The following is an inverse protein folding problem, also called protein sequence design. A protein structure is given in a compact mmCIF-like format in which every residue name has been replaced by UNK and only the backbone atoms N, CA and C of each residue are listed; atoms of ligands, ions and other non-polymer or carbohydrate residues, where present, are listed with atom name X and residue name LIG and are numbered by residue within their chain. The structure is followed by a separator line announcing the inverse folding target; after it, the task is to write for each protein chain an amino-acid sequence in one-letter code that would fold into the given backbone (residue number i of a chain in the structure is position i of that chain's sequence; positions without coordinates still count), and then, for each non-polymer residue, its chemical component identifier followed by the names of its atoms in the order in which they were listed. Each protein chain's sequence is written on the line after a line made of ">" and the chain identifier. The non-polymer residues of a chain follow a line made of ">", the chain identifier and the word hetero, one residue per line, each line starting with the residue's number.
data_IF_507200856346
#
_entry.id   IF_507200856346
#
_cell.length_a   1.000
_cell.length_b   1.000
_cell.length_c   1.000
_cell.angle_alpha   90.00
_cell.angle_beta   90.00
_cell.angle_gamma   90.00
#
_symmetry.space_group_name_H-M   'P 1'
#
loop_
_entity.id
_entity.type
_entity.pdbx_description
1 polymer ?
#
# COMPACT_ATOMS: atom_id res chain seq x y z
N UNK A 1 87.42 56.63 -45.79
CA UNK A 1 86.63 56.71 -46.37
C UNK A 1 86.03 55.74 -47.17
N UNK A 2 86.81 54.67 -47.38
CA UNK A 2 86.20 53.40 -47.99
C UNK A 2 85.37 52.67 -47.11
N UNK A 3 86.13 52.31 -45.91
CA UNK A 3 84.92 51.37 -45.13
C UNK A 3 83.93 51.95 -44.78
N UNK A 4 83.66 53.56 -44.60
CA UNK A 4 81.99 53.69 -44.47
C UNK A 4 81.42 53.22 -45.93
N UNK A 5 81.85 53.54 -47.09
CA UNK A 5 81.12 53.46 -48.29
C UNK A 5 80.62 51.70 -48.67
N UNK A 6 81.51 50.83 -47.92
CA UNK A 6 81.58 49.55 -47.81
C UNK A 6 80.23 48.95 -46.70
N UNK A 7 80.59 49.74 -45.64
CA UNK A 7 79.24 49.41 -44.43
C UNK A 7 78.14 50.04 -45.31
N UNK A 8 78.35 51.38 -45.86
CA UNK A 8 76.30 51.79 -46.21
C UNK A 8 76.40 51.13 -47.10
N UNK A 9 77.11 50.46 -48.05
CA UNK A 9 76.55 49.85 -49.44
C UNK A 9 76.27 48.46 -48.64
N UNK A 10 76.49 47.48 -47.44
CA UNK A 10 76.44 46.78 -46.75
C UNK A 10 75.05 46.80 -46.64
N UNK A 11 74.50 48.05 -45.54
CA UNK A 11 73.32 48.21 -44.88
C UNK A 11 72.31 48.32 -45.84
N UNK A 12 72.47 49.03 -47.56
CA UNK A 12 71.69 49.17 -48.40
C UNK A 12 71.53 47.34 -49.27
N UNK A 13 72.06 46.57 -49.14
CA UNK A 13 72.24 45.36 -49.52
C UNK A 13 71.19 45.00 -48.66
N UNK A 14 71.69 44.84 -47.23
CA UNK A 14 70.51 43.93 -46.66
C UNK A 14 69.48 44.39 -46.33
N UNK A 15 68.59 46.00 -46.32
CA UNK A 15 67.54 46.99 -46.98
C UNK A 15 67.09 46.24 -48.11
N UNK A 16 67.91 46.02 -49.09
CA UNK A 16 67.26 45.48 -50.84
C UNK A 16 67.12 44.33 -50.56
N UNK A 17 67.62 43.08 -49.59
CA UNK A 17 67.17 41.71 -49.38
C UNK A 17 65.93 41.60 -48.49
N UNK A 18 65.67 42.90 -47.71
CA UNK A 18 64.74 42.40 -46.56
C UNK A 18 63.75 43.43 -47.69
N UNK A 19 63.81 43.87 -48.23
CA UNK A 19 62.64 44.91 -48.92
C UNK A 19 62.11 44.13 -50.35
N UNK A 20 62.55 42.13 -50.69
CA UNK A 20 62.60 41.54 -51.89
C UNK A 20 61.44 41.43 -51.99
N UNK A 21 60.67 42.17 -53.27
CA UNK A 21 59.13 42.31 -53.04
C UNK A 21 58.81 41.02 -53.18
N UNK A 22 59.62 39.83 -53.94
CA UNK A 22 59.22 38.39 -54.22
C UNK A 22 59.16 37.94 -52.84
N UNK A 23 59.72 37.99 -51.74
CA UNK A 23 60.04 37.58 -50.43
C UNK A 23 58.26 38.04 -49.50
N UNK A 24 58.63 39.49 -49.79
CA UNK A 24 57.16 39.57 -48.67
C UNK A 24 55.63 39.58 -49.43
N UNK A 25 55.61 39.03 -50.86
CA UNK A 25 55.03 38.73 -51.40
C UNK A 25 54.13 37.45 -51.19
N UNK A 26 55.69 36.83 -51.06
CA UNK A 26 55.46 35.34 -50.18
C UNK A 26 54.93 34.77 -48.83
N UNK A 27 55.54 36.17 -47.82
CA UNK A 27 54.99 35.97 -46.86
C UNK A 27 53.61 36.56 -47.18
N UNK A 28 53.17 37.52 -47.15
CA UNK A 28 52.01 37.98 -47.62
C UNK A 28 51.01 36.62 -47.85
N UNK A 29 51.15 36.16 -48.89
CA UNK A 29 50.48 34.74 -49.30
C UNK A 29 50.28 33.48 -48.68
N UNK A 30 51.47 32.97 -47.68
CA UNK A 30 51.32 32.39 -46.38
C UNK A 30 50.42 32.78 -45.11
N UNK A 31 50.71 34.24 -44.90
CA UNK A 31 49.71 34.47 -44.23
C UNK A 31 48.02 34.53 -44.68
N UNK A 32 47.93 34.78 -45.78
CA UNK A 32 46.65 34.55 -46.09
C UNK A 32 45.80 33.23 -46.31
N UNK A 33 46.96 32.88 -46.81
CA UNK A 33 46.42 31.17 -46.82
C UNK A 33 46.32 30.52 -44.96
N UNK A 34 46.88 31.23 -44.75
CA UNK A 34 46.65 30.66 -43.03
C UNK A 34 45.55 31.22 -42.41
N UNK A 35 45.14 32.78 -42.86
CA UNK A 35 43.56 33.25 -42.22
C UNK A 35 42.58 32.59 -43.10
N UNK A 36 42.54 32.44 -44.48
CA UNK A 36 41.54 31.63 -45.23
C UNK A 36 41.73 30.55 -44.67
N UNK A 37 42.35 29.46 -43.98
CA UNK A 37 42.44 28.28 -43.09
C UNK A 37 41.69 28.21 -41.83
N UNK A 38 41.57 29.42 -40.76
CA UNK A 38 41.05 29.58 -39.44
C UNK A 38 39.65 30.30 -40.22
N UNK A 39 39.20 31.09 -41.33
CA UNK A 39 37.72 31.24 -41.07
C UNK A 39 37.27 29.99 -41.83
N UNK A 40 37.93 28.94 -42.65
CA UNK A 40 37.25 27.79 -43.14
C UNK A 40 36.82 27.31 -41.79
N UNK A 41 37.72 26.82 -40.89
CA UNK A 41 37.81 26.01 -39.62
C UNK A 41 36.76 27.01 -39.06
N UNK A 42 36.16 28.15 -38.82
CA UNK A 42 35.51 28.66 -38.13
C UNK A 42 34.16 28.38 -38.32
N UNK A 43 33.90 28.83 -40.27
CA UNK A 43 32.97 28.16 -40.44
C UNK A 43 32.20 27.19 -40.05
N UNK A 44 33.16 26.30 -40.48
CA UNK A 44 32.36 24.75 -40.12
C UNK A 44 32.15 24.59 -38.84
N UNK A 45 32.97 24.85 -37.59
CA UNK A 45 32.45 24.82 -36.32
C UNK A 45 30.87 26.27 -35.97
N UNK A 46 31.01 26.76 -36.85
CA UNK A 46 29.46 27.59 -37.02
C UNK A 46 28.89 26.72 -37.91
N UNK A 47 28.84 26.17 -38.54
CA UNK A 47 27.31 24.85 -39.22
C UNK A 47 27.43 23.85 -38.39
N UNK A 48 28.62 23.36 -37.41
CA UNK A 48 28.58 22.33 -36.20
C UNK A 48 27.41 23.25 -35.53
N UNK A 49 27.60 24.19 -35.00
CA UNK A 49 26.83 24.56 -34.26
C UNK A 49 25.38 24.85 -34.21
N UNK A 50 24.97 25.28 -35.98
CA UNK A 50 24.10 25.61 -36.25
C UNK A 50 23.03 24.36 -36.32
N UNK A 51 23.99 22.86 -36.83
CA UNK A 51 23.21 21.74 -36.92
C UNK A 51 23.32 21.09 -35.21
N UNK A 52 23.79 21.10 -34.47
CA UNK A 52 23.32 20.73 -32.96
C UNK A 52 22.66 21.40 -32.18
N UNK A 53 22.16 23.08 -32.68
CA UNK A 53 21.08 23.68 -31.96
C UNK A 53 19.82 23.77 -32.98
N UNK A 54 19.78 23.00 -34.04
CA UNK A 54 18.82 22.02 -34.74
C UNK A 54 18.49 20.97 -33.82
N UNK A 55 18.98 20.34 -33.68
CA UNK A 55 19.49 18.87 -33.14
C UNK A 55 18.47 19.23 -31.75
N UNK A 56 19.16 20.13 -31.06
CA UNK A 56 18.59 20.21 -29.54
C UNK A 56 17.23 20.93 -29.69
N UNK A 57 16.79 21.56 -30.96
CA UNK A 57 15.25 22.23 -30.72
C UNK A 57 14.20 20.55 -31.17
N UNK A 58 14.76 20.04 -31.92
CA UNK A 58 13.58 18.94 -32.00
C UNK A 58 13.89 18.01 -31.27
N UNK A 59 14.82 17.90 -30.34
CA UNK A 59 14.86 16.79 -29.37
C UNK A 59 13.86 17.92 -27.76
N UNK A 60 13.62 18.64 -28.19
CA UNK A 60 12.75 19.99 -26.97
C UNK A 60 11.37 19.43 -27.55
N UNK A 61 11.38 20.01 -28.83
CA UNK A 61 9.50 19.02 -29.32
C UNK A 61 9.16 17.66 -28.94
N UNK A 62 10.16 17.07 -29.59
CA UNK A 62 10.10 15.65 -28.69
C UNK A 62 9.22 15.03 -27.92
N UNK A 63 10.61 16.04 -26.57
CA UNK A 63 9.99 16.08 -25.12
C UNK A 63 8.68 16.28 -24.89
N UNK A 64 8.70 17.26 -25.30
CA UNK A 64 6.86 18.02 -25.19
C UNK A 64 5.88 17.34 -25.74
N UNK A 65 6.24 16.50 -26.87
CA UNK A 65 5.18 15.72 -27.67
C UNK A 65 4.81 14.52 -26.48
N UNK A 66 6.06 13.72 -26.06
CA UNK A 66 6.31 12.77 -24.91
C UNK A 66 5.37 13.74 -23.39
N UNK A 67 6.08 14.51 -22.68
CA UNK A 67 5.00 15.09 -21.71
C UNK A 67 3.54 15.03 -21.65
N UNK A 68 3.45 15.52 -22.87
CA UNK A 68 1.50 15.62 -23.09
C UNK A 68 1.16 14.40 -23.48
N UNK A 69 1.57 13.31 -24.21
CA UNK A 69 1.18 11.89 -24.15
C UNK A 69 0.97 11.19 -22.78
N UNK A 70 2.30 11.60 -21.76
CA UNK A 70 2.28 11.09 -20.27
C UNK A 70 1.16 11.58 -19.51
N UNK A 71 1.15 12.51 -19.45
CA UNK A 71 -0.29 13.74 -18.79
C UNK A 71 -1.59 12.93 -19.04
N UNK A 72 -1.62 12.73 -20.91
CA UNK A 72 -2.92 11.84 -21.13
C UNK A 72 -3.00 10.73 -20.56
N UNK A 73 -1.74 9.92 -20.72
CA UNK A 73 -1.96 8.23 -20.13
C UNK A 73 -1.84 8.35 -18.60
N UNK A 74 -1.65 9.66 -17.78
CA UNK A 74 -1.33 9.78 -15.96
C UNK A 74 -3.23 9.84 -15.97
N UNK A 75 -3.58 10.63 -16.79
CA UNK A 75 -5.25 10.99 -16.35
C UNK A 75 -6.40 10.02 -16.86
N UNK A 76 -5.52 9.17 -18.15
CA UNK A 76 -6.49 7.73 -18.30
C UNK A 76 -6.63 6.67 -16.89
N UNK A 77 -5.52 7.07 -16.51
CA UNK A 77 -5.06 6.16 -15.24
C UNK A 77 -5.94 6.32 -14.11
N UNK A 78 -5.61 7.47 -13.86
CA UNK A 78 -6.60 8.02 -12.89
C UNK A 78 -8.00 8.45 -12.80
N UNK A 79 -8.63 8.37 -14.27
CA UNK A 79 -10.10 8.06 -14.02
C UNK A 79 -10.14 6.45 -14.17
N UNK A 80 -9.57 5.20 -14.69
CA UNK A 80 -9.48 4.33 -14.66
C UNK A 80 -10.07 3.20 -13.08
N UNK A 81 -8.96 4.26 -12.16
CA UNK A 81 -8.77 4.15 -10.73
C UNK A 81 -9.91 4.08 -10.02
N UNK A 82 -10.24 5.20 -10.18
CA UNK A 82 -11.86 5.92 -9.83
C UNK A 82 -12.65 4.60 -10.44
N UNK A 83 -13.37 4.52 -11.75
CA UNK A 83 -14.16 3.82 -11.99
C UNK A 83 -13.81 2.58 -11.19
N UNK A 84 -13.07 1.62 -11.23
CA UNK A 84 -12.63 0.71 -10.59
C UNK A 84 -12.88 0.79 -9.05
N UNK A 85 -12.63 2.12 -8.40
CA UNK A 85 -12.79 1.85 -6.97
C UNK A 85 -14.23 1.99 -6.67
N UNK A 86 -14.94 2.60 -7.55
CA UNK A 86 -16.42 2.85 -7.45
C UNK A 86 -17.38 1.57 -7.68
N UNK A 87 -16.70 0.70 -8.81
CA UNK A 87 -17.27 -0.41 -8.99
C UNK A 87 -17.32 -1.61 -7.69
N UNK A 88 -15.66 -1.19 -7.19
CA UNK A 88 -15.63 -2.27 -6.26
C UNK A 88 -16.94 -1.89 -4.49
N UNK A 89 -16.34 -1.17 -4.23
CA UNK A 89 -17.77 -0.14 -3.48
C UNK A 89 -18.88 -0.45 -4.03
N UNK A 90 -19.81 -0.37 -5.20
CA UNK A 90 -20.97 -0.95 -5.04
C UNK A 90 -21.04 -2.43 -4.95
N UNK A 91 -20.18 -3.10 -5.41
CA UNK A 91 -20.08 -4.82 -5.18
C UNK A 91 -20.02 -4.80 -3.79
N UNK A 92 -19.09 -4.72 -2.97
CA UNK A 92 -19.09 -4.51 -1.61
C UNK A 92 -20.40 -4.26 -0.65
N UNK A 93 -21.72 -3.11 -1.03
CA UNK A 93 -22.13 -2.78 -0.76
C UNK A 93 -23.58 -3.83 -1.19
N UNK A 94 -23.63 -4.13 -2.45
CA UNK A 94 -24.46 -5.27 -3.19
C UNK A 94 -24.31 -6.66 -2.21
N UNK A 95 -23.01 -6.88 -1.85
CA UNK A 95 -22.42 -8.07 -0.92
C UNK A 95 -23.13 -8.06 0.28
N UNK A 96 -22.93 -6.53 1.12
CA UNK A 96 -23.57 -6.32 2.81
C UNK A 96 -25.06 -6.56 2.90
N UNK A 97 -25.89 -5.95 1.23
CA UNK A 97 -27.48 -6.65 1.22
C UNK A 97 -27.66 -7.68 1.65
N UNK A 98 -26.67 -8.41 0.34
CA UNK A 98 -27.40 -9.70 0.35
C UNK A 98 -27.00 -10.32 1.19
N UNK A 99 -26.36 -10.59 2.10
CA UNK A 99 -25.74 -10.94 2.99
C UNK A 99 -26.90 -10.60 4.52
N UNK A 100 -27.10 -9.32 4.58
CA UNK A 100 -28.22 -8.82 5.86
C UNK A 100 -29.70 -9.72 5.14
N UNK A 101 -30.16 -9.74 3.76
CA UNK A 101 -31.28 -10.46 3.27
C UNK A 101 -31.10 -11.96 3.76
N UNK A 102 -29.90 -12.28 3.16
CA UNK A 102 -29.92 -13.48 3.49
C UNK A 102 -29.96 -14.20 5.28
N UNK A 103 -29.42 -13.37 6.48
CA UNK A 103 -29.71 -13.22 7.51
C UNK A 103 -31.30 -13.35 7.76
N UNK A 104 -31.68 -12.19 7.44
CA UNK A 104 -33.27 -12.09 7.46
C UNK A 104 -33.76 -13.29 7.25
N UNK A 105 -33.77 -13.78 6.22
CA UNK A 105 -33.92 -15.23 5.55
C UNK A 105 -34.11 -16.34 6.62
N UNK A 106 -32.86 -16.36 6.98
CA UNK A 106 -32.23 -17.50 8.06
C UNK A 106 -33.66 -17.16 9.13
N UNK A 107 -33.28 -15.71 10.04
CA UNK A 107 -34.34 -15.78 11.08
C UNK A 107 -35.64 -16.34 10.90
N UNK A 108 -36.24 -15.77 9.87
CA UNK A 108 -37.62 -15.91 9.23
C UNK A 108 -37.91 -17.54 9.31
N UNK A 109 -37.33 -18.42 8.76
CA UNK A 109 -37.02 -20.21 8.63
C UNK A 109 -36.47 -20.54 9.94
N UNK A 110 -36.23 -19.56 11.01
CA UNK A 110 -36.14 -20.54 11.97
C UNK A 110 -37.35 -20.33 13.17
N UNK A 111 -37.83 -19.13 13.22
CA UNK A 111 -38.92 -18.61 13.58
C UNK A 111 -39.89 -19.81 13.07
N UNK A 112 -40.37 -19.68 11.42
CA UNK A 112 -41.34 -20.76 10.97
C UNK A 112 -41.43 -22.43 11.35
N UNK A 113 -39.56 -22.82 11.45
CA UNK A 113 -39.62 -24.18 11.80
C UNK A 113 -40.23 -24.49 13.59
N UNK A 114 -40.00 -22.89 14.33
CA UNK A 114 -40.39 -23.13 15.61
C UNK A 114 -41.80 -22.79 16.14
N UNK A 115 -42.72 -22.11 15.05
CA UNK A 115 -44.24 -21.90 14.90
C UNK A 115 -44.79 -23.43 14.16
N UNK A 116 -44.50 -24.48 13.48
CA UNK A 116 -44.48 -25.51 13.05
C UNK A 116 -44.28 -26.51 14.03
N UNK A 117 -43.34 -26.71 14.78
CA UNK A 117 -42.94 -27.37 15.48
C UNK A 117 -43.91 -27.34 17.09
N UNK A 118 -44.59 -25.74 17.30
CA UNK A 118 -45.08 -25.87 18.02
C UNK A 118 -47.16 -26.16 17.94
N UNK A 119 -47.31 -26.00 16.67
CA UNK A 119 -48.39 -26.26 15.83
C UNK A 119 -48.85 -28.03 15.97
N UNK A 120 -47.21 -28.93 15.43
CA UNK A 120 -47.77 -30.35 15.93
C UNK A 120 -47.43 -30.59 16.93
N UNK A 121 -47.63 -29.68 18.06
CA UNK A 121 -47.26 -30.08 19.81
C UNK A 121 -48.86 -29.90 19.92
N UNK A 122 -49.55 -29.22 19.91
CA UNK A 122 -50.60 -28.49 19.92
C UNK A 122 -52.06 -29.50 19.44
N UNK A 123 -51.66 -30.22 17.91
CA UNK A 123 -52.23 -31.44 17.75
C UNK A 123 -52.00 -32.57 17.94
N UNK A 124 -50.98 -32.72 18.40
CA UNK A 124 -50.72 -34.33 19.28
C UNK A 124 -51.25 -33.89 20.72
N UNK A 125 -51.42 -32.89 21.19
CA UNK A 125 -52.26 -32.49 22.54
C UNK A 125 -53.92 -32.68 22.42
N UNK A 126 -54.60 -32.36 20.65
CA UNK A 126 -55.81 -32.12 21.06
C UNK A 126 -56.19 -33.90 20.56
N UNK A 127 -55.40 -34.71 19.43
CA UNK A 127 -55.62 -36.40 19.50
C UNK A 127 -55.69 -36.80 20.32
N UNK A 128 -54.51 -36.56 21.52
CA UNK A 128 -54.63 -37.43 22.91
C UNK A 128 -56.02 -36.70 23.63
N UNK A 129 -56.43 -35.64 23.76
CA UNK A 129 -57.80 -35.63 24.38
C UNK A 129 -58.70 -36.01 23.74
N UNK A 130 -58.72 -35.97 22.14
CA UNK A 130 -60.08 -36.36 21.41
C UNK A 130 -60.14 -38.18 21.80
N UNK A 131 -59.10 -39.12 22.13
CA UNK A 131 -58.63 -40.08 21.93
C UNK A 131 -59.31 -40.55 23.17
N UNK A 132 -58.81 -39.75 24.55
CA UNK A 132 -59.50 -39.35 25.50
C UNK A 132 -60.92 -40.05 25.68
N UNK A 133 -61.84 -38.80 24.89
CA UNK A 133 -62.92 -38.71 24.75
C UNK A 133 -63.62 -39.68 24.38
N UNK A 134 -62.85 -40.44 23.36
CA UNK A 134 -63.52 -41.31 22.13
C UNK A 134 -63.77 -42.39 23.07
N UNK A 135 -62.60 -42.98 23.61
CA UNK A 135 -62.36 -44.01 24.83
C UNK A 135 -63.39 -43.61 25.60
N UNK A 136 -63.50 -42.88 26.14
CA UNK A 136 -65.09 -42.48 27.04
C UNK A 136 -66.47 -42.44 26.85
N UNK A 137 -66.32 -42.35 25.68
CA UNK A 137 -67.85 -42.40 25.25
C UNK A 137 -68.22 -43.77 24.71
N UNK A 138 -67.02 -44.61 23.72
CA UNK A 138 -66.99 -46.14 23.93
C UNK A 138 -66.97 -46.90 25.47
N UNK A 139 -66.54 -46.12 26.31
CA UNK A 139 -66.72 -47.12 27.24
C UNK A 139 -68.39 -46.84 28.07
N UNK A 140 -68.86 -45.56 27.52
CA UNK A 140 -70.07 -45.26 27.98
C UNK A 140 -70.89 -45.90 27.03
N UNK A 141 -71.27 -45.94 25.69
CA UNK A 141 -71.90 -46.83 25.49
C UNK A 141 -71.44 -48.22 25.59
N UNK A 142 -70.56 -48.73 25.70
CA UNK A 142 -70.86 -50.56 26.30
C UNK A 142 -71.80 -50.50 27.64
N UNK A 143 -71.07 -49.64 28.29
CA UNK A 143 -72.05 -49.42 29.77
C UNK A 143 -73.44 -49.22 29.40
N UNK A 144 -73.70 -48.47 28.49
CA UNK A 144 -75.60 -48.40 28.41
C UNK A 144 -75.93 -49.42 27.56
N UNK A 145 -75.41 -50.04 26.94
CA UNK A 145 -75.29 -51.26 25.67
C UNK A 145 -75.57 -52.83 26.87
N UNK A 146 -74.45 -53.62 27.54
CA UNK A 146 -74.24 -54.13 28.63
C UNK A 146 -75.95 -53.71 29.39
N UNK A 147 -76.21 -52.56 29.40
CA UNK A 147 -77.52 -51.82 30.84
C UNK A 147 -78.56 -52.63 29.57
N UNK A 148 -78.93 -52.07 28.80
CA UNK A 148 -80.18 -52.20 27.74
C UNK A 148 -80.10 -54.28 27.97
N UNK A 149 -79.26 -54.60 27.11
CA UNK A 149 -78.75 -56.08 27.40
C UNK A 149 -79.09 -57.00 28.44
N UNK A 150 -78.79 -56.33 29.58
CA UNK A 150 -79.39 -56.89 30.78
C UNK A 150 -80.72 -56.40 30.86
N UNK A 151 -81.62 -55.16 30.68
CA UNK A 151 -82.51 -55.13 30.47
C UNK A 151 -83.64 -55.90 29.52
N UNK A 152 -83.14 -55.69 28.31
CA UNK A 152 -83.78 -56.97 27.58
C UNK A 152 -83.54 -58.32 28.16
N UNK A 153 -82.58 -58.98 29.06
CA UNK A 153 -82.43 -60.34 29.35
C UNK A 153 -83.49 -60.00 30.42
N UNK A 154 -83.66 -58.99 31.87
CA UNK A 154 -83.47 -59.00 32.66
C UNK A 154 -85.88 -58.65 32.28
N UNK A 155 -85.90 -58.50 31.21
CA UNK A 155 -87.78 -58.33 30.73
C UNK A 155 -87.79 -59.65 30.31
N UNK A 156 -87.11 -60.36 29.41
CA UNK A 156 -87.11 -61.95 28.99
C UNK A 156 -87.27 -62.64 30.41
N UNK A 157 -86.24 -62.37 30.98
CA UNK A 157 -86.42 -62.99 32.26
C UNK A 157 -87.19 -62.79 33.58
N UNK A 158 -87.79 -61.41 33.58
CA UNK A 158 -88.76 -60.95 34.51
C UNK A 158 -90.40 -61.82 33.41
N UNK A 159 -90.74 -61.88 32.24
CA UNK A 159 -91.41 -62.22 31.32
C UNK A 159 -91.09 -63.91 32.22
N UNK A 160 -90.21 -64.62 32.38
CA UNK A 160 -89.81 -66.21 32.42
C UNK A 160 -90.13 -66.17 34.55
N UNK A 161 -89.92 -65.02 35.08
CA UNK A 161 -89.83 -65.14 36.41
C UNK A 161 -91.16 -64.30 36.86
N UNK A 162 -92.03 -63.82 36.34
CA UNK A 162 -93.41 -63.22 36.63
C UNK A 162 -94.30 -64.85 37.07
N UNK A 163 -93.63 -65.99 36.98
CA UNK A 163 -94.00 -67.40 37.70
C UNK A 163 -92.25 -67.66 38.99
N UNK A 164 -92.86 -67.46 40.27
CA UNK A 164 -91.71 -67.57 40.93
C UNK A 164 -90.98 -66.82 41.68
N UNK A 165 -91.84 -65.52 42.84
CA UNK A 165 -90.82 -65.04 43.92
C UNK A 165 -89.51 -65.13 44.07
N UNK A 166 -88.98 -63.52 44.63
CA UNK A 166 -88.31 -63.00 45.51
C UNK A 166 -86.80 -63.58 46.03
N UNK A 167 -86.18 -62.33 45.86
CA UNK A 167 -84.95 -62.52 46.45
C UNK A 167 -83.57 -63.31 46.42
N UNK A 168 -82.49 -62.94 45.64
CA UNK A 168 -81.62 -62.87 46.32
C UNK A 168 -80.67 -61.73 45.33
N UNK A 169 -79.57 -60.83 46.54
CA UNK A 169 -78.21 -59.80 45.94
C UNK A 169 -77.94 -61.28 45.35
N UNK A 170 -76.58 -60.22 44.64
CA UNK A 170 -75.27 -60.70 44.84
C UNK A 170 -74.31 -59.74 43.65
N UNK A 171 -74.31 -58.03 44.64
CA UNK A 171 -73.16 -57.87 43.48
C UNK A 171 -72.25 -57.46 44.84
N UNK A 172 -71.21 -58.49 44.86
CA UNK A 172 -69.87 -59.18 46.32
C UNK A 172 -68.84 -59.41 45.67
N UNK A 173 -68.52 -58.84 44.55
CA UNK A 173 -66.31 -58.48 44.27
C UNK A 173 -66.19 -57.69 44.26
N UNK A 174 -66.34 -56.59 45.03
CA UNK A 174 -65.64 -55.16 45.63
C UNK A 174 -65.59 -54.97 46.79
N UNK A 175 -65.97 -55.80 47.83
CA UNK A 175 -65.83 -55.44 49.44
C UNK A 175 -65.34 -56.32 49.95
N UNK A 176 -65.15 -57.71 49.55
CA UNK A 176 -63.74 -58.38 50.33
C UNK A 176 -62.52 -58.25 50.10
N UNK A 177 -62.04 -57.55 49.04
CA UNK A 177 -60.93 -57.09 48.58
C UNK A 177 -60.31 -55.95 49.50
N UNK A 178 -61.30 -54.58 49.49
CA UNK A 178 -60.94 -53.61 50.15
C UNK A 178 -61.17 -54.17 51.85
N UNK A 179 -61.57 -54.82 52.07
CA UNK A 179 -61.77 -55.31 53.36
C UNK A 179 -60.68 -56.09 53.79
N UNK A 180 -59.70 -56.71 53.15
CA UNK A 180 -58.51 -57.65 53.56
C UNK A 180 -57.45 -56.38 53.35
N UNK A 181 -57.43 -55.09 52.33
CA UNK A 181 -56.15 -54.55 52.27
C UNK A 181 -56.89 -53.05 53.44
N UNK A 182 -58.02 -53.05 53.68
CA UNK A 182 -58.25 -52.41 55.17
C UNK A 182 -57.88 -53.09 56.28
N UNK A 183 -57.76 -54.11 56.55
CA UNK A 183 -57.23 -55.19 57.17
C UNK A 183 -56.04 -55.05 57.41
N UNK A 184 -55.09 -55.29 56.47
CA UNK A 184 -53.85 -55.00 56.35
C UNK A 184 -53.19 -53.50 56.72
N UNK A 185 -53.82 -52.58 56.18
CA UNK A 185 -53.95 -51.12 56.90
C UNK A 185 -53.90 -51.51 58.24
N UNK A 186 -54.88 -51.50 58.73
CA UNK A 186 -55.42 -51.65 60.69
C UNK A 186 -54.08 -52.52 61.04
N UNK A 187 -53.63 -53.45 60.51
CA UNK A 187 -52.56 -54.29 61.29
C UNK A 187 -50.83 -53.71 61.10
N UNK A 188 -50.58 -52.63 60.04
CA UNK A 188 -49.63 -52.06 60.21
C UNK A 188 -49.67 -50.44 60.71
N UNK A 189 -50.81 -50.63 61.57
CA UNK A 189 -51.32 -49.32 62.47
C UNK A 189 -51.06 -49.69 63.77
N UNK A 190 -50.41 -49.09 64.52
CA UNK A 190 -49.72 -49.50 65.92
C UNK A 190 -50.81 -48.52 66.58
N UNK A 191 -51.20 -47.60 66.22
CA UNK A 191 -52.54 -46.92 66.66
C UNK A 191 -53.76 -47.34 66.95
N UNK A 192 -53.94 -48.09 65.48
CA UNK A 192 -55.52 -48.70 65.40
C UNK A 192 -56.57 -47.68 65.03
N UNK A 193 -56.36 -46.28 64.59
CA UNK A 193 -56.93 -45.57 63.79
C UNK A 193 -56.61 -45.82 62.66
N UNK A 194 -57.07 -45.87 61.59
CA UNK A 194 -56.59 -45.72 59.94
C UNK A 194 -56.39 -44.23 60.02
N UNK A 195 -57.56 -42.85 60.18
CA UNK A 195 -57.82 -41.67 59.72
C UNK A 195 -55.98 -41.06 60.24
N UNK A 196 -56.04 -41.69 61.07
CA UNK A 196 -54.43 -40.89 61.68
C UNK A 196 -53.35 -41.52 60.52
N UNK A 197 -53.64 -42.28 60.55
CA UNK A 197 -52.54 -43.21 59.24
C UNK A 197 -52.31 -42.46 58.07
N UNK A 198 -53.72 -42.02 57.82
CA UNK A 198 -53.80 -41.13 56.30
C UNK A 198 -52.98 -39.93 56.43
N UNK A 199 -53.53 -38.89 57.88
CA UNK A 199 -53.61 -37.78 58.16
C UNK A 199 -51.92 -37.79 58.02
N UNK A 200 -50.92 -38.88 58.43
CA UNK A 200 -49.31 -39.26 58.58
C UNK A 200 -49.00 -39.09 57.63
N UNK A 201 -49.15 -40.23 56.59
CA UNK A 201 -48.98 -39.83 55.12
C UNK A 201 -49.27 -38.92 54.23
N UNK A 202 -50.51 -38.29 54.11
CA UNK A 202 -50.44 -36.97 53.68
C UNK A 202 -49.27 -35.62 53.70
N UNK A 203 -49.05 -35.59 55.11
CA UNK A 203 -48.29 -34.82 55.79
C UNK A 203 -46.63 -35.40 55.44
N UNK A 204 -46.87 -36.83 55.46
CA UNK A 204 -45.24 -36.91 54.87
C UNK A 204 -45.10 -37.04 53.26
N UNK A 205 -46.47 -37.27 52.78
CA UNK A 205 -46.58 -36.43 51.05
C UNK A 205 -46.17 -35.56 50.97
N UNK A 206 -46.71 -34.38 51.73
CA UNK A 206 -46.78 -33.23 51.79
C UNK A 206 -45.00 -32.24 51.95
N UNK A 207 -44.39 -32.77 52.88
CA UNK A 207 -43.10 -33.13 53.02
C UNK A 207 -42.26 -33.09 51.49
N UNK A 208 -42.33 -34.57 51.10
CA UNK A 208 -42.08 -34.90 50.54
C UNK A 208 -42.19 -34.30 48.78
N UNK A 209 -43.22 -33.83 49.29
CA UNK A 209 -43.51 -32.98 47.66
C UNK A 209 -42.71 -31.56 47.98
N UNK A 210 -42.77 -31.20 48.81
CA UNK A 210 -41.90 -29.66 48.88
C UNK A 210 -40.35 -29.89 49.27
N UNK A 211 -39.66 -31.23 49.27
CA UNK A 211 -38.29 -31.97 49.42
C UNK A 211 -38.20 -32.30 47.39
N UNK A 212 -39.31 -32.92 47.08
CA UNK A 212 -38.98 -32.67 45.31
C UNK A 212 -39.39 -31.65 44.47
N UNK A 213 -39.74 -30.55 45.15
CA UNK A 213 -40.02 -29.23 44.39
C UNK A 213 -38.68 -28.47 44.81
N UNK A 214 -38.39 -28.37 45.55
CA UNK A 214 -36.86 -27.94 46.55
C UNK A 214 -35.67 -28.50 45.11
N UNK A 215 -35.52 -30.14 45.72
CA UNK A 215 -34.78 -30.61 44.87
C UNK A 215 -34.69 -30.29 42.79
N UNK A 216 -35.55 -30.48 42.69
CA UNK A 216 -36.47 -29.75 41.24
C UNK A 216 -35.43 -28.17 41.47
N UNK A 217 -35.93 -27.29 42.14
CA UNK A 217 -35.40 -25.92 41.49
C UNK A 217 -33.71 -26.33 41.84
N UNK A 218 -33.33 -26.49 42.60
CA UNK A 218 -31.98 -26.70 43.02
C UNK A 218 -31.16 -27.39 41.96
N UNK A 219 -31.65 -28.34 41.10
CA UNK A 219 -31.51 -28.98 39.86
C UNK A 219 -31.47 -27.99 38.80
N UNK A 220 -32.67 -27.12 38.59
CA UNK A 220 -32.76 -26.04 37.61
C UNK A 220 -31.70 -25.05 37.91
N UNK A 221 -31.41 -24.61 39.08
CA UNK A 221 -30.44 -23.42 39.68
C UNK A 221 -28.63 -24.22 38.66
N UNK A 222 -28.38 -25.36 39.46
CA UNK A 222 -27.23 -25.75 38.89
C UNK A 222 -26.75 -25.97 37.41
N UNK A 223 -28.41 -26.15 36.55
CA UNK A 223 -27.87 -26.38 35.12
C UNK A 223 -28.02 -24.87 34.53
N UNK A 224 -28.65 -24.18 35.44
CA UNK A 224 -28.37 -22.70 34.98
C UNK A 224 -27.29 -21.92 35.33
N UNK A 225 -26.48 -22.21 36.50
CA UNK A 225 -24.93 -21.65 37.07
C UNK A 225 -23.97 -22.30 36.09
N UNK A 226 -23.98 -23.86 35.53
CA UNK A 226 -23.31 -24.41 34.47
C UNK A 226 -23.34 -23.84 33.34
N UNK A 227 -23.91 -23.50 32.98
CA UNK A 227 -24.47 -22.46 31.54
C UNK A 227 -23.97 -21.44 31.28
N UNK A 228 -24.17 -20.64 32.36
CA UNK A 228 -23.35 -19.53 32.92
C UNK A 228 -21.67 -19.57 32.84
N UNK A 229 -21.50 -20.44 33.88
CA UNK A 229 -19.90 -21.00 33.69
C UNK A 229 -19.42 -21.53 32.38
N UNK A 230 -20.13 -21.93 31.52
CA UNK A 230 -19.95 -22.22 30.15
C UNK A 230 -19.76 -21.45 28.96
N UNK A 231 -20.80 -20.19 29.49
CA UNK A 231 -20.28 -18.82 28.69
C UNK A 231 -19.56 -18.06 28.63
N UNK A 232 -18.75 -18.30 30.06
CA UNK A 232 -18.05 -17.17 30.96
C UNK A 232 -16.67 -17.96 30.49
N UNK A 233 -16.59 -19.11 30.11
CA UNK A 233 -15.34 -19.88 29.99
C UNK A 233 -15.21 -19.83 28.02
N UNK A 234 -16.29 -20.11 27.57
CA UNK A 234 -16.16 -19.38 26.25
C UNK A 234 -15.81 -17.94 25.87
N UNK A 235 -16.61 -16.96 26.63
CA UNK A 235 -15.99 -15.90 26.57
C UNK A 235 -14.67 -15.30 26.80
N UNK A 236 -13.67 -16.12 28.24
CA UNK A 236 -12.45 -16.61 28.26
C UNK A 236 -11.19 -16.59 27.37
N UNK A 237 -12.29 -18.15 26.65
CA UNK A 237 -11.61 -18.42 25.31
C UNK A 237 -11.00 -17.43 24.12
N UNK A 238 -12.43 -16.57 24.11
CA UNK A 238 -12.39 -15.96 22.95
C UNK A 238 -11.42 -14.70 23.11
N UNK A 239 -11.59 -13.70 24.01
CA UNK A 239 -10.89 -12.94 24.86
C UNK A 239 -9.40 -13.42 24.45
N UNK A 240 -8.82 -14.59 24.80
CA UNK A 240 -7.74 -15.05 24.75
C UNK A 240 -7.25 -15.13 23.50
N UNK A 241 -7.77 -15.78 22.49
CA UNK A 241 -7.52 -15.59 21.22
C UNK A 241 -7.50 -14.20 20.38
N UNK A 242 -8.32 -13.60 20.77
CA UNK A 242 -8.23 -12.17 20.30
C UNK A 242 -7.20 -11.07 21.00
N UNK A 243 -6.63 -11.14 22.42
CA UNK A 243 -5.69 -11.20 22.78
C UNK A 243 -4.53 -11.56 21.69
N UNK A 244 -4.37 -12.77 21.81
CA UNK A 244 -3.17 -13.49 21.29
C UNK A 244 -2.80 -12.88 19.44
N UNK A 245 -3.91 -12.29 18.53
CA UNK A 245 -3.78 -12.10 17.42
C UNK A 245 -3.25 -10.66 17.08
N UNK A 246 -3.85 -9.73 18.19
CA UNK A 246 -3.85 -8.28 18.54
C UNK A 246 -1.94 -7.98 18.69
N UNK A 247 -1.76 -9.68 19.58
CA UNK A 247 -0.54 -9.13 20.19
C UNK A 247 0.67 -9.28 19.03
N UNK A 248 0.04 -10.74 18.16
CA UNK A 248 1.22 -11.25 16.91
C UNK A 248 1.04 -9.81 16.14
N UNK A 249 0.12 -9.17 15.67
CA UNK A 249 -0.07 -8.13 15.09
C UNK A 249 0.98 -7.01 15.75
N UNK A 250 0.67 -6.67 16.28
CA UNK A 250 1.77 -5.70 17.80
C UNK A 250 3.17 -5.93 17.23
N UNK A 251 3.39 -7.18 17.49
CA UNK A 251 5.03 -7.39 17.39
C UNK A 251 5.43 -8.10 15.59
N UNK A 252 4.40 -7.88 14.84
CA UNK A 252 4.58 -7.83 13.34
C UNK A 252 5.42 -6.20 12.66
N UNK A 253 4.31 -5.29 13.92
CA UNK A 253 4.66 -4.17 13.44
C UNK A 253 5.39 -3.28 14.31
N UNK A 254 6.09 -3.99 15.53
CA UNK A 254 7.03 -3.95 16.26
C UNK A 254 8.27 -3.83 15.42
N UNK A 255 7.92 -5.52 15.32
CA UNK A 255 9.46 -6.03 14.34
C UNK A 255 9.65 -4.97 12.61
N UNK A 256 8.53 -4.51 12.15
CA UNK A 256 8.99 -3.57 11.06
C UNK A 256 9.33 -2.55 11.36
N UNK A 257 9.05 -2.04 12.48
CA UNK A 257 9.68 -0.48 13.04
C UNK A 257 11.12 -0.34 13.42
N UNK A 258 11.38 -1.81 14.17
CA UNK A 258 12.78 -2.21 14.54
C UNK A 258 13.80 -1.94 13.30
N UNK A 259 13.23 -2.60 12.02
CA UNK A 259 13.81 -3.23 11.15
C UNK A 259 13.84 -1.57 10.21
N UNK A 260 13.09 -0.77 10.21
CA UNK A 260 13.48 0.06 9.25
C UNK A 260 13.88 1.29 10.48
N UNK A 261 13.70 1.39 11.60
CA UNK A 261 15.08 2.04 12.97
C UNK A 261 16.37 1.70 12.18
N UNK A 262 16.80 0.71 12.14
CA UNK A 262 17.60 -0.40 11.81
C UNK A 262 18.19 0.07 10.65
N UNK A 263 17.29 0.65 9.22
CA UNK A 263 18.01 0.94 8.00
C UNK A 263 18.50 2.16 8.10
N UNK A 264 17.36 3.10 8.78
CA UNK A 264 17.58 4.60 8.54
C UNK A 264 19.38 4.81 9.81
N UNK A 265 19.73 4.13 11.09
CA UNK A 265 20.64 4.76 11.58
C UNK A 265 21.91 4.02 10.47
N UNK A 266 21.49 2.50 9.92
CA UNK A 266 22.90 2.36 9.01
C UNK A 266 22.91 3.58 7.95
N UNK A 267 21.82 3.99 7.21
CA UNK A 267 21.87 4.97 6.25
C UNK A 267 22.57 6.40 7.22
N UNK A 268 22.25 7.06 8.25
CA UNK A 268 22.90 7.79 9.26
C UNK A 268 24.01 7.50 9.31
N UNK A 269 24.90 6.65 9.83
CA UNK A 269 26.01 6.04 9.93
C UNK A 269 26.76 6.15 8.75
N UNK A 270 26.26 6.02 7.58
CA UNK A 270 27.26 6.01 6.14
C UNK A 270 27.25 7.09 5.78
N UNK A 271 26.37 7.70 6.10
CA UNK A 271 26.27 9.52 5.86
C UNK A 271 27.08 10.27 6.44
N UNK A 272 27.43 10.17 7.67
CA UNK A 272 28.54 10.76 8.72
C UNK A 272 29.69 10.01 8.48
N UNK A 273 29.90 8.58 8.18
CA UNK A 273 31.30 8.43 7.85
C UNK A 273 31.71 9.38 6.35
N UNK A 274 30.97 9.28 5.77
CA UNK A 274 31.20 10.16 4.03
C UNK A 274 31.95 11.65 4.17
N UNK A 275 31.25 12.14 5.30
CA UNK A 275 30.86 13.44 5.53
C UNK A 275 32.19 13.92 6.52
N UNK A 276 32.74 12.77 7.16
CA UNK A 276 33.78 12.57 8.13
C UNK A 276 35.23 12.16 7.11
N UNK A 277 34.87 11.69 5.70
CA UNK A 277 35.85 11.18 4.90
C UNK A 277 36.26 12.77 4.02
N UNK A 278 35.46 12.86 3.81
CA UNK A 278 35.19 14.28 3.03
C UNK A 278 35.54 16.13 3.74
N UNK A 279 35.47 15.72 5.06
CA UNK A 279 36.03 16.54 6.01
C UNK A 279 37.13 16.49 6.03
N UNK A 280 38.17 15.17 6.61
CA UNK A 280 39.67 15.10 6.87
C UNK A 280 40.38 15.08 5.24
N UNK A 281 39.51 15.00 4.31
CA UNK A 281 40.27 16.01 2.49
C UNK A 281 40.46 17.13 2.65
N UNK A 282 39.21 18.11 3.06
CA UNK A 282 39.36 19.10 2.98
C UNK A 282 39.94 19.97 3.98
N UNK A 283 40.12 19.95 5.39
CA UNK A 283 41.59 19.58 6.49
C UNK A 283 42.71 19.77 5.19
N UNK A 284 43.45 18.31 4.89
CA UNK A 284 44.21 18.09 4.67
C UNK A 284 44.47 19.31 3.26
N UNK A 285 43.34 19.18 2.28
CA UNK A 285 43.71 20.88 1.65
C UNK A 285 43.89 22.32 1.85
N UNK A 286 42.93 22.39 2.93
CA UNK A 286 43.43 23.63 3.67
C UNK A 286 44.84 23.42 3.97
N UNK A 287 45.18 22.73 4.92
CA UNK A 287 46.87 22.52 5.26
C UNK A 287 47.24 22.77 3.87
N UNK A 288 47.17 22.18 3.14
CA UNK A 288 48.34 22.30 2.05
C UNK A 288 48.12 23.14 1.03
N UNK A 289 47.16 24.35 1.06
CA UNK A 289 46.70 25.54 0.93
C UNK A 289 47.83 26.53 1.62
N UNK A 290 47.48 26.28 2.60
CA UNK A 290 48.38 27.38 3.48
C UNK A 290 49.68 27.31 3.67
N UNK A 291 50.17 26.02 3.19
CA UNK A 291 51.54 25.71 3.22
C UNK A 291 52.23 26.65 2.17
N UNK A 292 51.17 26.37 0.26
CA UNK A 292 51.76 26.77 -0.64
C UNK A 292 51.61 28.00 -0.37
N UNK A 293 50.66 28.99 0.08
CA UNK A 293 50.31 30.57 0.13
C UNK A 293 51.56 30.84 1.02
N UNK A 294 52.21 30.39 2.11
CA UNK A 294 53.53 30.90 2.80
C UNK A 294 54.93 30.23 2.23
N UNK A 295 54.65 29.52 0.62
CA UNK A 295 55.91 29.23 -0.34
C UNK A 295 56.09 30.16 -1.15
N UNK A 296 54.57 30.21 -1.66
CA UNK A 296 55.06 31.49 -2.63
C UNK A 296 54.69 32.83 -2.25
N UNK A 297 55.38 33.14 -1.37
CA UNK A 297 55.37 34.09 0.05
C UNK A 297 53.60 35.44 -0.78
N UNK A 298 52.75 35.01 -0.74
CA UNK A 298 51.57 35.25 -1.16
C UNK A 298 51.11 36.34 -0.50
N UNK A 299 50.79 37.67 -0.55
CA UNK A 299 49.96 38.78 0.06
C UNK A 299 48.80 38.52 0.74
N UNK A 300 48.78 38.37 2.14
CA UNK A 300 47.77 37.84 2.78
C UNK A 300 46.76 39.50 2.85
N UNK A 301 47.64 40.40 2.34
CA UNK A 301 47.16 41.66 3.03
C UNK A 301 45.93 42.07 2.18
N UNK A 302 45.77 41.50 0.99
CA UNK A 302 44.40 41.58 0.47
C UNK A 302 43.24 40.48 0.45
N UNK A 303 43.47 39.52 1.98
CA UNK A 303 42.46 38.71 1.92
C UNK A 303 41.83 39.52 3.36
N UNK A 304 42.89 39.59 3.93
CA UNK A 304 42.39 40.41 4.91
C UNK A 304 41.60 41.32 5.09
N UNK A 305 41.43 42.34 3.87
CA UNK A 305 40.44 43.51 4.15
C UNK A 305 39.26 43.35 3.76
N UNK A 306 39.42 42.04 2.90
CA UNK A 306 37.87 41.39 2.07
C UNK A 306 37.57 40.50 2.94
N UNK A 307 37.90 39.88 4.49
CA UNK A 307 37.24 38.65 5.11
C UNK A 307 37.15 38.96 6.35
N UNK A 308 38.19 40.12 7.14
CA UNK A 308 37.53 40.19 8.71
C UNK A 308 38.42 39.41 9.44
N UNK A 309 39.47 40.04 9.89
CA UNK A 309 40.43 39.57 11.20
C UNK A 309 40.28 38.18 11.35
N UNK A 310 39.87 37.06 11.03
CA UNK A 310 40.95 35.85 11.07
C UNK A 310 41.40 35.18 9.96
N UNK A 311 42.69 35.12 9.48
CA UNK A 311 43.69 34.85 9.07
C UNK A 311 43.62 33.28 8.87
N UNK A 312 42.69 32.99 9.00
CA UNK A 312 42.63 31.46 9.08
C UNK A 312 41.79 30.60 7.70
N UNK A 313 42.07 30.03 7.17
CA UNK A 313 41.66 29.15 6.00
C UNK A 313 40.28 28.09 6.26
N UNK A 314 39.30 28.69 5.49
CA UNK A 314 37.73 28.21 5.82
C UNK A 314 37.25 28.25 4.91
N UNK A 315 36.48 27.30 4.93
CA UNK A 315 35.93 26.27 3.22
C UNK A 315 34.88 27.31 2.47
N UNK A 316 34.09 29.14 3.22
CA UNK A 316 34.06 29.35 2.66
C UNK A 316 34.92 30.73 1.58
N UNK A 317 35.99 30.53 2.36
CA UNK A 317 37.32 31.56 1.70
C UNK A 317 38.45 30.95 0.93
N UNK A 318 38.33 29.55 0.81
CA UNK A 318 38.91 28.64 0.42
C UNK A 318 39.30 28.91 -1.09
N UNK A 319 37.86 29.24 -2.08
CA UNK A 319 38.45 29.45 -3.83
C UNK A 319 38.81 30.80 -3.48
N UNK A 320 39.14 32.06 -2.71
CA UNK A 320 39.66 33.56 -2.82
C UNK A 320 41.28 33.09 -2.73
N UNK A 321 41.42 32.08 -1.69
CA UNK A 321 42.85 31.85 -1.43
C UNK A 321 43.16 30.98 -2.81
N UNK A 322 42.72 30.13 -3.42
CA UNK A 322 43.32 29.48 -4.85
C UNK A 322 43.12 31.42 -5.90
N UNK A 323 42.34 31.52 -5.90
CA UNK A 323 42.58 33.14 -6.69
C UNK A 323 43.89 33.76 -6.80
N UNK A 324 43.63 33.93 -5.45
CA UNK A 324 45.13 34.74 -5.29
C UNK A 324 46.79 33.79 -5.44
N UNK A 325 46.52 32.57 -5.18
CA UNK A 325 47.74 31.62 -4.80
C UNK A 325 47.84 31.56 -7.09
N UNK A 326 46.75 31.49 -7.90
CA UNK A 326 46.71 31.32 -9.20
C UNK A 326 47.16 32.97 -9.93
N UNK A 327 46.84 33.95 -9.51
CA UNK A 327 47.27 35.00 -10.09
C UNK A 327 49.24 35.27 -9.47
N UNK A 328 49.23 34.81 -8.38
CA UNK A 328 50.95 34.73 -7.91
C UNK A 328 51.77 34.02 -8.92
N UNK A 329 51.10 33.08 -8.80
CA UNK A 329 51.94 31.79 -9.89
C UNK A 329 51.65 32.55 -10.91
N UNK A 330 50.82 32.97 -12.25
CA UNK A 330 50.75 33.52 -13.06
C UNK A 330 51.76 34.80 -13.05
N UNK A 331 51.84 35.34 -12.22
CA UNK A 331 52.78 36.35 -12.42
C UNK A 331 54.17 36.35 -12.26
N UNK A 332 54.55 35.03 -11.31
CA UNK A 332 56.02 34.71 -10.79
C UNK A 332 56.15 33.57 -12.59
N UNK A 333 55.19 32.86 -13.17
CA UNK A 333 56.00 32.44 -14.17
C UNK A 333 55.74 33.58 -15.22
N UNK A 334 55.56 34.70 -15.27
CA UNK A 334 55.81 35.62 -16.65
C UNK A 334 57.12 36.56 -16.22
N UNK A 335 57.44 36.33 -15.00
CA UNK A 335 58.89 36.92 -14.61
C UNK A 335 59.81 35.70 -14.90
N UNK A 336 59.71 34.58 -15.04
CA UNK A 336 60.55 33.40 -15.46
C UNK A 336 60.68 33.44 -16.41
N UNK A 337 59.42 33.98 -17.34
CA UNK A 337 59.78 33.95 -18.29
C UNK A 337 60.44 35.10 -19.41
N UNK A 338 59.95 36.22 -18.80
CA UNK A 338 61.10 37.38 -18.82
C UNK A 338 62.31 37.33 -18.77
N UNK A 339 62.81 36.55 -17.63
CA UNK A 339 64.36 36.27 -17.38
C UNK A 339 65.04 35.57 -18.44
N UNK A 340 64.16 34.12 -18.55
CA UNK A 340 64.83 33.75 -19.65
C UNK A 340 64.90 34.66 -21.53
N UNK A 341 64.23 35.45 -21.40
CA UNK A 341 64.49 36.34 -22.94
C UNK A 341 65.54 37.29 -22.23
N UNK A 342 65.59 37.61 -20.88
CA UNK A 342 66.75 38.53 -20.96
C UNK A 342 68.69 37.43 -21.06
N UNK A 343 67.97 36.53 -20.25
CA UNK A 343 69.23 35.47 -20.30
C UNK A 343 69.83 35.45 -21.56
N UNK A 344 68.83 35.06 -22.68
CA UNK A 344 68.86 35.32 -24.48
C UNK A 344 69.39 36.21 -25.22
N UNK A 345 69.37 37.08 -24.52
CA UNK A 345 69.94 38.56 -25.51
C UNK A 345 71.35 38.65 -24.58
N UNK A 346 72.14 37.93 -23.68
CA UNK A 346 72.98 37.80 -23.38
C UNK A 346 74.10 36.73 -24.07
N UNK A 347 73.58 36.45 -25.08
CA UNK A 347 74.22 35.23 -25.22
C UNK A 347 73.89 34.40 -26.58
N UNK A 348 74.96 35.51 -27.77
CA UNK A 348 74.83 35.26 -28.88
C UNK A 348 75.18 33.74 -29.79
N UNK A 349 74.52 33.26 -29.28
CA UNK A 349 74.49 31.78 -30.15
C UNK A 349 72.86 31.06 -30.16
N UNK A 350 72.17 30.98 -30.73
CA UNK A 350 71.08 30.13 -30.83
C UNK A 350 69.96 30.61 -30.81
N UNK A 351 68.40 30.06 -31.26
CA UNK A 351 67.17 30.13 -30.95
C UNK A 351 66.18 29.01 -30.21
N UNK A 352 66.37 28.75 -29.10
CA UNK A 352 65.99 28.21 -28.30
C UNK A 352 64.07 28.46 -28.26
N UNK A 353 63.36 27.62 -27.80
CA UNK A 353 61.80 27.31 -28.18
C UNK A 353 60.70 28.18 -27.08
N UNK A 354 59.52 28.66 -27.76
CA UNK A 354 58.54 29.34 -27.62
C UNK A 354 58.15 28.42 -26.21
N UNK A 355 58.66 29.56 -25.10
CA UNK A 355 57.79 29.40 -23.63
C UNK A 355 56.27 28.68 -23.52
N UNK A 356 56.13 27.62 -23.15
CA UNK A 356 54.48 27.38 -22.70
C UNK A 356 54.31 27.42 -21.72
N UNK A 357 53.78 28.06 -20.81
CA UNK A 357 53.62 28.04 -19.68
C UNK A 357 53.04 26.46 -19.08
N UNK A 358 53.81 26.31 -18.32
CA UNK A 358 53.04 24.72 -17.73
C UNK A 358 51.54 24.69 -17.22
N UNK A 359 51.44 25.40 -16.54
CA UNK A 359 50.02 25.40 -16.42
C UNK A 359 49.01 26.28 -17.13
N UNK A 360 49.02 26.91 -18.06
CA UNK A 360 48.04 27.34 -19.57
C UNK A 360 48.49 26.43 -20.68
N UNK A 361 48.68 24.89 -20.61
CA UNK A 361 48.62 23.80 -21.35
C UNK A 361 47.13 24.22 -22.26
N UNK A 362 46.10 24.32 -21.59
CA UNK A 362 44.92 24.33 -22.16
C UNK A 362 43.98 25.51 -22.54
N UNK A 363 44.42 26.69 -22.31
CA UNK A 363 44.22 28.21 -22.37
C UNK A 363 44.18 29.04 -23.86
N UNK A 364 45.00 28.27 -24.87
CA UNK A 364 44.55 29.17 -25.62
C UNK A 364 43.28 29.13 -26.91
N UNK A 365 42.08 28.55 -25.88
CA UNK A 365 41.19 28.51 -26.92
C UNK A 365 39.94 29.54 -26.37
N UNK A 366 40.60 30.62 -25.34
CA UNK A 366 38.92 31.39 -25.70
C UNK A 366 39.27 32.77 -25.87
N UNK A 367 38.93 33.34 -26.67
CA UNK A 367 38.97 35.39 -27.03
C UNK A 367 37.37 35.28 -27.02
N UNK A 368 37.06 36.51 -26.05
CA UNK A 368 35.92 37.06 -26.09
C UNK A 368 35.69 37.54 -26.86
N UNK A 369 33.87 37.64 -27.47
CA UNK A 369 33.13 38.01 -28.54
C UNK A 369 33.05 39.72 -28.11
N UNK A 370 33.56 40.71 -28.78
CA UNK A 370 32.26 41.96 -29.07
C UNK A 370 31.25 41.74 -30.05
N UNK A 371 30.25 42.65 -29.56
CA UNK A 371 28.32 42.56 -30.13
C UNK A 371 28.57 42.64 -31.26
N UNK A 372 27.91 42.27 -32.05
CA UNK A 372 27.47 42.80 -33.78
C UNK A 372 25.62 42.85 -33.67
N UNK A 373 25.40 43.96 -33.85
CA UNK A 373 24.36 44.35 -34.41
C UNK A 373 22.86 43.52 -34.91
N UNK A 374 21.79 43.29 -34.42
CA UNK A 374 21.39 42.32 -35.22
C UNK A 374 20.32 42.90 -36.39
N UNK A 375 19.74 42.83 -37.75
CA UNK A 375 18.97 43.32 -38.03
C UNK A 375 17.86 42.02 -38.13
N UNK A 376 16.96 41.82 -38.48
CA UNK A 376 15.99 40.93 -38.30
C UNK A 376 15.26 40.59 -40.02
N UNK A 377 15.47 39.43 -40.47
CA UNK A 377 14.87 39.04 -41.61
C UNK A 377 13.68 38.45 -41.61
N UNK A 378 13.14 38.68 -42.45
CA UNK A 378 11.32 38.59 -42.43
C UNK A 378 11.08 37.26 -43.06
N UNK A 379 9.42 36.84 -42.45
CA UNK A 379 9.22 35.24 -42.33
C UNK A 379 8.22 35.06 -43.43
N UNK A 380 8.45 34.29 -44.76
CA UNK A 380 7.79 33.42 -44.99
C UNK A 380 6.98 31.94 -44.55
N UNK A 381 5.99 32.05 -44.84
CA UNK A 381 4.79 31.17 -44.54
C UNK A 381 4.73 29.21 -44.86
N UNK A 382 4.83 28.65 -44.34
CA UNK A 382 5.10 27.41 -44.26
C UNK A 382 3.65 26.38 -44.42
N UNK A 383 3.29 26.03 -45.47
CA UNK A 383 2.00 25.57 -46.06
C UNK A 383 1.68 23.95 -45.74
N UNK A 384 1.92 23.55 -44.26
CA UNK A 384 1.16 22.30 -44.05
C UNK A 384 -0.25 22.83 -43.00
N UNK A 385 -0.80 23.01 -43.22
CA UNK A 385 -2.52 22.44 -42.98
C UNK A 385 -3.29 21.28 -44.12
N UNK A 386 -3.66 20.66 -43.36
CA UNK A 386 -4.70 19.33 -44.17
C UNK A 386 -3.65 18.22 -44.15
N UNK A 387 -3.74 17.46 -42.72
CA UNK A 387 -4.51 16.39 -42.95
C UNK A 387 -4.44 15.86 -42.01
N UNK A 388 -5.69 15.02 -40.54
CA UNK A 388 -5.61 14.03 -39.93
C UNK A 388 -7.22 14.02 -39.23
N UNK A 389 -8.37 13.71 -40.00
CA UNK A 389 -9.70 13.51 -39.42
C UNK A 389 -9.78 12.01 -39.84
N UNK A 390 -10.47 11.42 -38.76
CA UNK A 390 -11.25 9.83 -38.98
C UNK A 390 -9.99 9.08 -38.31
N UNK A 391 -10.92 9.14 -36.52
CA UNK A 391 -10.93 7.49 -36.05
C UNK A 391 -12.51 7.10 -35.86
N UNK A 392 -12.83 6.07 -35.90
CA UNK A 392 -14.12 5.40 -35.88
C UNK A 392 -14.60 5.21 -33.72
N UNK A 393 -15.59 5.95 -33.56
CA UNK A 393 -16.00 5.80 -32.18
C UNK A 393 -16.50 4.65 -31.71
N UNK A 394 -15.87 4.90 -30.16
CA UNK A 394 -15.78 3.79 -29.66
C UNK A 394 -17.34 3.68 -28.66
N UNK A 395 -18.21 3.46 -29.25
CA UNK A 395 -19.68 3.26 -29.30
C UNK A 395 -20.18 1.93 -29.30
N UNK A 396 -19.42 1.58 -30.63
CA UNK A 396 -19.94 0.60 -31.47
C UNK A 396 -18.97 -0.84 -30.85
N UNK A 397 -18.07 -0.92 -29.90
CA UNK A 397 -16.97 -2.06 -29.62
C UNK A 397 -17.77 -2.20 -27.79
N UNK A 398 -18.52 -1.35 -27.42
CA UNK A 398 -19.35 -1.73 -26.43
C UNK A 398 -20.62 -1.98 -26.68
N UNK A 399 -21.57 -1.99 -27.26
CA UNK A 399 -22.34 -2.87 -27.67
C UNK A 399 -22.39 -4.40 -28.10
N UNK A 400 -21.22 -4.69 -28.66
CA UNK A 400 -20.44 -6.05 -29.19
C UNK A 400 -20.38 -6.78 -27.43
N UNK A 401 -19.89 -6.02 -26.62
CA UNK A 401 -19.52 -6.75 -25.42
C UNK A 401 -21.15 -7.44 -24.77
N UNK A 402 -21.43 -6.49 -24.62
CA UNK A 402 -22.62 -6.51 -24.05
C UNK A 402 -23.67 -7.59 -24.56
N UNK A 403 -23.41 -7.74 -25.78
CA UNK A 403 -24.31 -8.78 -26.65
C UNK A 403 -23.30 -10.28 -26.20
N UNK A 404 -22.37 -10.25 -25.97
CA UNK A 404 -21.28 -11.30 -25.53
C UNK A 404 -21.79 -12.37 -24.35
N UNK A 405 -21.99 -10.83 -23.62
CA UNK A 405 -22.15 -11.24 -21.88
C UNK A 405 -23.33 -12.03 -21.48
N UNK A 406 -24.34 -11.58 -22.69
CA UNK A 406 -26.05 -11.85 -22.52
C UNK A 406 -26.58 -13.43 -22.99
N UNK A 407 -25.25 -13.93 -24.22
CA UNK A 407 -25.17 -15.27 -24.48
C UNK A 407 -24.51 -16.52 -23.82
N UNK A 408 -23.70 -15.85 -22.72
CA UNK A 408 -22.86 -17.13 -22.18
C UNK A 408 -22.81 -16.38 -20.59
N UNK A 409 -24.16 -17.29 -20.33
CA UNK A 409 -24.44 -17.36 -18.71
C UNK A 409 -23.49 -17.56 -17.85
N UNK A 410 -22.72 -16.62 -17.29
CA UNK A 410 -22.11 -16.81 -16.11
C UNK A 410 -20.89 -17.84 -15.88
N UNK A 411 -19.94 -17.68 -16.69
CA UNK A 411 -19.13 -18.65 -16.83
C UNK A 411 -17.64 -18.39 -17.52
N UNK A 412 -16.81 -16.95 -17.37
CA UNK A 412 -15.27 -16.81 -17.22
C UNK A 412 -15.19 -15.55 -16.91
N UNK A 413 -15.42 -16.17 -15.01
CA UNK A 413 -13.98 -15.27 -13.85
C UNK A 413 -13.00 -15.74 -13.80
N UNK A 414 -12.07 -17.08 -14.79
CA UNK A 414 -11.36 -17.52 -13.76
C UNK A 414 -9.83 -17.80 -15.06
N UNK A 415 -9.67 -16.89 -15.84
CA UNK A 415 -8.53 -16.98 -16.28
C UNK A 415 -7.32 -15.08 -16.98
N UNK A 416 -7.53 -14.42 -15.32
CA UNK A 416 -7.01 -13.19 -15.71
C UNK A 416 -6.14 -12.98 -14.32
N UNK A 417 -5.63 -13.53 -13.11
CA UNK A 417 -4.94 -13.75 -12.11
C UNK A 417 -4.58 -15.36 -11.85
N UNK A 418 -3.61 -15.72 -12.76
CA UNK A 418 -2.79 -16.83 -12.26
C UNK A 418 -1.28 -16.46 -13.32
N UNK A 419 -0.53 -15.70 -12.31
CA UNK A 419 0.81 -15.50 -12.57
C UNK A 419 1.82 -15.55 -11.73
N UNK A 420 2.32 -16.79 -11.54
CA UNK A 420 3.63 -17.18 -10.99
C UNK A 420 4.02 -16.52 -9.21
N UNK A 421 3.95 -18.00 -8.34
CA UNK A 421 4.66 -18.34 -7.55
C UNK A 421 5.34 -19.50 -7.28
N UNK A 422 6.60 -19.92 -7.87
CA UNK A 422 6.86 -21.57 -7.54
C UNK A 422 6.67 -22.31 -8.79
#
# INVERSE_FOLDING_TARGET
>A
MEKKIVNQKQIFTKIQEANNPRKLQKQIHVLETRLNLVTIHFDKMLTTNAKLRKEIEDLRYEKAAYDNVYQQLHRRLSMQKKTMNTAIEQSSQAYEQRLEAMARMAAMKDRQQKDISQYNLEIRELERVYDHETKLKSFLLFKLNDRTEFEEQAKKEEALKAKKHRKKRNKGESFESYEVAHLRLLKLTESGNLNQLIEEFLAKEDKNFARFTYVTELNNDMEMMHKKTQKIQNEIILLQSQQKSSQEDSHSVLRELEEKLKKTTEEADRYENSYQEINRTLENLKGSVENLFKKINCDATKILVQLGETGKITNANLPQYFAIIEKTTNDLLLLESYKRILDIEGAETEPPPAFVNPFWGGSAFLKYAEPIKVNPPVLGADPFHDKLDEAPSMVEAAAAWFLLEALTGGLVVFLIFGGRSS
#
